data_IF_915676688818
#
_entry.id   IF_915676688818
#
_cell.length_a   1.000
_cell.length_b   1.000
_cell.length_c   1.000
_cell.angle_alpha   90.00
_cell.angle_beta   90.00
_cell.angle_gamma   90.00
#
_symmetry.space_group_name_H-M   'P 1'
#
loop_
_entity.id
_entity.type
_entity.pdbx_description
1 polymer ?
#
# COMPACT_ATOMS: atom_id res chain seq x y z
N UNK A 1 -1.77 -13.39 -6.47
CA UNK A 1 -2.87 -14.70 -5.51
C UNK A 1 -3.96 -15.86 -5.80
N UNK A 2 -4.68 -15.80 -6.29
CA UNK A 2 -5.88 -16.62 -6.99
C UNK A 2 -5.14 -17.91 -7.31
N UNK A 3 -3.85 -17.33 -8.20
CA UNK A 3 -3.44 -18.93 -8.66
C UNK A 3 -2.54 -19.35 -7.53
N UNK A 4 -2.10 -18.91 -6.50
CA UNK A 4 -1.62 -19.92 -5.31
C UNK A 4 -2.64 -20.51 -4.20
N UNK A 5 -3.69 -19.96 -4.09
CA UNK A 5 -4.83 -20.86 -3.89
C UNK A 5 -5.20 -21.82 -4.14
N UNK A 6 -5.38 -21.87 -6.01
CA UNK A 6 -5.77 -22.95 -6.79
C UNK A 6 -4.48 -23.55 -6.95
N UNK A 7 -3.11 -23.68 -6.37
CA UNK A 7 -2.40 -24.67 -6.40
C UNK A 7 -2.32 -25.42 -5.09
N UNK A 8 -2.50 -24.52 -3.87
CA UNK A 8 -2.71 -25.08 -2.67
C UNK A 8 -3.84 -25.91 -2.77
N UNK A 9 -5.25 -25.97 -3.04
CA UNK A 9 -6.44 -26.86 -3.74
C UNK A 9 -5.91 -27.95 -3.79
N UNK A 10 -5.14 -27.85 -4.82
CA UNK A 10 -4.49 -28.95 -5.94
C UNK A 10 -4.09 -29.82 -4.98
N UNK A 11 -3.04 -29.38 -3.98
CA UNK A 11 -1.84 -29.95 -2.80
C UNK A 11 -2.93 -30.50 -2.02
N UNK A 12 -4.07 -29.96 -1.42
CA UNK A 12 -4.89 -30.91 -0.70
C UNK A 12 -5.38 -31.93 -1.25
N UNK A 13 -6.34 -31.72 -2.17
CA UNK A 13 -6.53 -32.84 -3.02
C UNK A 13 -5.89 -34.21 -3.45
N UNK A 14 -4.30 -33.78 -3.94
CA UNK A 14 -3.71 -35.37 -4.10
C UNK A 14 -2.95 -35.39 -2.82
N UNK A 15 -3.65 -34.64 -1.44
CA UNK A 15 -2.91 -35.27 0.09
C UNK A 15 -4.28 -36.16 0.24
N UNK A 16 -5.57 -36.11 -0.17
CA UNK A 16 -6.48 -36.64 0.55
C UNK A 16 -6.68 -38.01 0.06
N UNK A 17 -6.46 -37.78 -2.06
CA UNK A 17 -6.31 -39.02 -2.81
C UNK A 17 -5.21 -40.22 -2.03
N UNK A 18 -4.49 -39.88 -1.38
CA UNK A 18 -3.14 -40.59 -0.80
C UNK A 18 -3.52 -41.15 0.34
N UNK A 19 -4.25 -40.24 1.12
CA UNK A 19 -5.13 -41.09 2.74
C UNK A 19 -6.01 -42.32 2.60
N UNK A 20 -6.89 -41.75 1.62
CA UNK A 20 -7.76 -42.64 0.98
C UNK A 20 -7.11 -44.44 0.32
N UNK A 21 -6.25 -43.85 -0.13
CA UNK A 21 -5.23 -44.95 -1.13
C UNK A 21 -4.72 -45.82 0.05
N UNK A 22 -4.26 -45.33 0.95
CA UNK A 22 -3.36 -45.79 2.21
C UNK A 22 -4.52 -46.51 3.47
N UNK A 23 -5.75 -45.59 3.40
CA UNK A 23 -6.85 -46.53 3.88
C UNK A 23 -7.47 -47.73 3.16
N UNK A 24 -7.18 -47.63 1.88
CA UNK A 24 -8.17 -48.87 1.46
C UNK A 24 -6.74 -50.07 1.54
N UNK A 25 -5.72 -49.72 1.59
CA UNK A 25 -3.92 -50.89 1.65
C UNK A 25 -4.70 -51.50 2.74
N UNK A 26 -4.70 -50.43 4.45
CA UNK A 26 -5.14 -51.27 5.48
C UNK A 26 -6.55 -51.96 5.90
N UNK A 27 -6.97 -52.33 4.52
CA UNK A 27 -8.27 -52.43 4.74
C UNK A 27 -9.73 -51.87 4.73
N UNK A 28 -9.51 -50.86 5.17
CA UNK A 28 -10.84 -49.94 5.33
C UNK A 28 -11.02 -49.03 4.09
N UNK A 29 -11.72 -49.86 3.59
CA UNK A 29 -12.53 -48.74 2.01
C UNK A 29 -13.28 -47.80 2.93
N UNK A 30 -13.03 -46.31 2.46
CA UNK A 30 -13.63 -45.28 2.76
C UNK A 30 -14.24 -44.08 1.82
N UNK A 31 -15.29 -43.89 2.07
CA UNK A 31 -15.70 -42.26 0.65
C UNK A 31 -14.68 -41.58 0.63
N UNK A 32 -14.38 -40.80 -0.73
CA UNK A 32 -13.81 -39.09 -0.31
C UNK A 32 -14.76 -38.32 0.58
N UNK A 33 -15.78 -38.97 1.01
CA UNK A 33 -16.85 -37.76 1.57
C UNK A 33 -16.58 -38.19 3.58
N UNK A 34 -16.05 -39.36 3.64
CA UNK A 34 -15.63 -40.02 4.81
C UNK A 34 -14.55 -39.74 5.49
N UNK A 35 -13.93 -39.32 4.31
CA UNK A 35 -11.59 -38.79 4.97
C UNK A 35 -12.29 -37.40 5.08
N UNK A 36 -12.99 -36.70 4.43
CA UNK A 36 -12.91 -35.71 4.58
C UNK A 36 -13.81 -35.03 5.84
N UNK A 37 -14.94 -35.97 6.92
CA UNK A 37 -15.10 -36.11 7.96
C UNK A 37 -14.06 -36.51 8.99
N UNK A 38 -13.04 -36.97 8.43
CA UNK A 38 -11.61 -37.35 9.58
C UNK A 38 -11.14 -36.33 9.32
N UNK A 39 -10.75 -35.83 8.21
CA UNK A 39 -9.90 -34.69 8.66
C UNK A 39 -10.30 -33.25 9.29
N UNK A 40 -11.59 -33.50 8.81
CA UNK A 40 -12.10 -32.16 9.67
C UNK A 40 -12.21 -32.11 11.13
N UNK A 41 -12.34 -33.91 11.87
CA UNK A 41 -12.24 -33.70 13.13
C UNK A 41 -11.31 -33.46 13.96
N UNK A 42 -10.24 -33.38 12.87
CA UNK A 42 -8.60 -32.70 13.72
C UNK A 42 -7.84 -33.87 14.62
N UNK A 43 -8.71 -35.13 14.78
CA UNK A 43 -8.05 -36.01 15.60
C UNK A 43 -7.23 -36.93 14.84
N UNK A 44 -5.71 -37.89 14.62
CA UNK A 44 -5.00 -38.22 14.09
C UNK A 44 -5.56 -39.61 14.48
N UNK A 45 -6.06 -39.71 15.71
CA UNK A 45 -6.57 -41.63 16.32
C UNK A 45 -7.65 -41.98 15.14
N UNK A 46 -8.64 -40.75 14.86
CA UNK A 46 -9.43 -41.79 13.92
C UNK A 46 -9.06 -42.59 12.57
N UNK A 47 -7.88 -42.10 11.91
CA UNK A 47 -7.33 -42.63 11.26
C UNK A 47 -6.65 -43.97 11.31
N UNK A 48 -6.24 -44.50 13.18
CA UNK A 48 -5.81 -45.83 13.47
C UNK A 48 -7.09 -46.67 13.88
N UNK A 49 -8.62 -45.60 14.32
CA UNK A 49 -9.79 -46.48 14.68
C UNK A 49 -9.88 -47.88 13.23
N UNK A 50 -10.16 -48.98 13.94
CA UNK A 50 -10.45 -50.29 13.17
C UNK A 50 -9.35 -50.51 12.18
N UNK A 51 -7.59 -50.16 12.09
CA UNK A 51 -6.49 -50.63 11.89
C UNK A 51 -5.91 -51.90 12.79
N UNK A 52 -5.96 -53.13 12.05
CA UNK A 52 -5.28 -53.83 13.00
C UNK A 52 -3.73 -53.81 12.84
N UNK A 53 -3.02 -52.95 14.09
CA UNK A 53 -1.46 -52.20 13.64
C UNK A 53 -0.73 -53.25 13.74
N UNK A 54 -1.19 -54.77 13.56
CA UNK A 54 0.08 -56.18 14.07
C UNK A 54 0.80 -55.96 12.79
N UNK A 55 0.50 -55.81 11.81
CA UNK A 55 1.60 -55.64 10.35
C UNK A 55 2.53 -54.30 10.30
N UNK A 56 3.61 -54.81 9.80
CA UNK A 56 4.74 -53.77 9.54
C UNK A 56 3.99 -52.59 8.80
N UNK A 57 3.35 -53.46 8.02
CA UNK A 57 3.47 -52.30 6.58
C UNK A 57 1.83 -51.42 7.09
N UNK A 58 0.96 -52.11 7.98
CA UNK A 58 0.18 -51.19 8.62
C UNK A 58 0.47 -49.68 9.32
N UNK A 59 2.11 -50.04 10.12
CA UNK A 59 2.58 -48.87 10.82
C UNK A 59 3.19 -48.36 9.91
N UNK A 60 3.81 -48.80 8.80
CA UNK A 60 4.01 -47.63 7.71
C UNK A 60 2.97 -46.42 7.17
N UNK A 61 1.83 -47.43 6.49
CA UNK A 61 0.77 -46.59 6.07
C UNK A 61 -0.08 -45.63 6.91
N UNK A 62 -0.03 -46.11 8.44
CA UNK A 62 -0.38 -44.85 9.35
C UNK A 62 0.29 -44.10 9.45
N UNK A 63 1.79 -44.02 9.55
CA UNK A 63 2.95 -42.97 9.44
C UNK A 63 3.06 -42.08 8.21
N UNK A 64 2.29 -42.48 7.02
CA UNK A 64 2.48 -42.03 5.98
C UNK A 64 0.95 -41.05 6.42
N UNK A 65 -0.04 -41.57 6.47
CA UNK A 65 -1.29 -41.09 6.75
C UNK A 65 -0.90 -39.66 7.69
N UNK A 66 -0.76 -39.75 8.77
CA UNK A 66 -0.29 -38.43 9.84
C UNK A 66 0.99 -37.68 9.31
N UNK A 67 1.64 -37.96 8.42
CA UNK A 67 2.62 -36.87 7.59
C UNK A 67 1.33 -36.23 6.95
N UNK A 68 0.64 -36.93 6.20
CA UNK A 68 -0.21 -36.03 5.50
C UNK A 68 -1.39 -35.14 5.33
N UNK A 69 -1.78 -36.17 7.01
CA UNK A 69 -2.78 -34.99 7.90
C UNK A 69 -1.90 -33.56 8.09
N UNK A 70 -0.77 -34.08 8.75
CA UNK A 70 0.27 -32.91 9.14
C UNK A 70 0.00 -31.82 7.88
N UNK A 71 0.82 -32.32 6.65
CA UNK A 71 0.85 -31.09 5.20
C UNK A 71 -0.25 -30.50 5.45
N UNK A 72 -1.51 -31.15 5.46
CA UNK A 72 -2.94 -30.46 5.15
C UNK A 72 -3.15 -29.23 6.47
N UNK A 73 -2.76 -29.64 7.46
CA UNK A 73 -3.06 -28.32 8.26
C UNK A 73 -2.13 -27.52 8.81
N UNK A 74 -0.83 -27.98 7.98
CA UNK A 74 0.21 -26.39 7.71
C UNK A 74 -0.47 -25.47 6.22
N UNK A 75 -1.19 -26.63 5.21
CA UNK A 75 -1.98 -26.04 4.45
C UNK A 75 -3.22 -24.68 5.07
N UNK A 76 -3.68 -25.54 5.60
CA UNK A 76 -5.30 -24.92 5.92
C UNK A 76 -4.45 -23.51 6.74
N UNK A 77 -3.77 -23.78 7.65
CA UNK A 77 -3.09 -22.44 8.47
C UNK A 77 -2.67 -21.38 7.51
N UNK A 78 -2.07 -21.92 6.29
CA UNK A 78 -1.26 -20.86 5.23
C UNK A 78 -2.50 -20.36 4.55
N UNK A 79 -3.75 -20.78 4.27
CA UNK A 79 -4.83 -20.44 3.41
C UNK A 79 -5.62 -19.10 4.27
N UNK A 80 -5.79 -20.03 5.30
CA UNK A 80 -6.22 -18.80 6.75
C UNK A 80 -5.37 -17.44 7.27
N UNK A 81 -4.29 -17.64 7.19
CA UNK A 81 -3.03 -16.49 7.13
C UNK A 81 -3.17 -16.22 5.77
N UNK A 82 -3.17 -16.15 4.52
CA UNK A 82 -4.19 -15.34 3.11
C UNK A 82 -5.43 -15.15 3.29
N UNK A 83 -6.43 -15.56 4.16
CA UNK A 83 -7.64 -14.90 3.85
C UNK A 83 -7.34 -13.76 5.02
N UNK A 84 -6.64 -14.05 5.91
CA UNK A 84 -6.78 -12.71 6.87
C UNK A 84 -6.38 -11.36 6.30
N UNK A 85 -4.99 -11.94 5.54
CA UNK A 85 -4.34 -10.86 4.60
C UNK A 85 -5.69 -10.26 3.64
N UNK A 86 -6.28 -11.04 2.72
CA UNK A 86 -7.34 -10.61 1.98
C UNK A 86 -8.32 -9.65 2.77
N UNK A 87 -8.53 -9.80 4.21
CA UNK A 87 -9.62 -8.58 4.72
C UNK A 87 -8.93 -7.90 5.09
N UNK A 88 -7.85 -7.62 5.49
CA UNK A 88 -7.03 -6.65 5.79
C UNK A 88 -6.59 -5.67 4.56
N UNK A 89 -6.34 -6.66 3.25
CA UNK A 89 -6.18 -5.96 2.16
C UNK A 89 -7.80 -5.15 1.40
N UNK A 90 -8.99 -5.83 2.00
CA UNK A 90 -9.94 -4.98 1.58
C UNK A 90 -10.51 -3.79 2.50
N UNK A 91 -10.44 -4.23 3.56
CA UNK A 91 -10.54 -3.01 4.19
C UNK A 91 -9.56 -1.81 3.80
N UNK A 92 -7.94 -2.00 3.52
CA UNK A 92 -6.99 -0.73 2.92
C UNK A 92 -7.42 -0.60 1.98
N UNK A 93 -8.46 -1.16 1.02
CA UNK A 93 -8.55 -0.74 -0.44
C UNK A 93 -10.13 0.12 0.16
N UNK A 94 -11.09 -0.45 0.68
CA UNK A 94 -12.20 0.62 0.98
C UNK A 94 -11.85 2.09 1.61
N UNK A 95 -10.86 1.64 3.00
CA UNK A 95 -10.57 3.22 3.53
C UNK A 95 -9.37 3.89 2.21
N UNK A 96 -8.85 3.03 1.10
CA UNK A 96 -8.69 4.30 -0.09
C UNK A 96 -9.23 4.45 -0.65
N UNK A 97 -10.42 3.87 -0.64
CA UNK A 97 -11.51 4.08 -1.87
C UNK A 97 -11.87 5.49 -2.07
N UNK A 98 -11.74 6.28 -1.33
CA UNK A 98 -12.14 7.44 -1.09
C UNK A 98 -10.67 8.95 -1.48
N UNK A 99 -10.23 8.09 -1.98
CA UNK A 99 -8.81 8.46 -2.35
C UNK A 99 -8.35 8.42 -4.25
N UNK A 100 -9.16 8.41 -5.05
CA UNK A 100 -8.98 8.33 -6.40
C UNK A 100 -9.42 10.05 -6.36
N UNK A 101 -9.43 10.92 -5.16
CA UNK A 101 -9.55 12.60 -5.25
C UNK A 101 -7.52 12.79 -4.83
N UNK A 102 -6.76 11.65 -4.47
CA UNK A 102 -5.70 12.57 -4.43
C UNK A 102 -4.69 12.73 -6.06
N UNK A 103 -4.99 12.36 -6.89
CA UNK A 103 -4.24 13.19 -8.18
C UNK A 103 -5.19 14.57 -8.55
N UNK A 104 -6.91 14.62 -8.34
CA UNK A 104 -7.37 15.70 -8.89
C UNK A 104 -7.14 16.68 -7.45
N UNK A 105 -7.05 16.36 -6.20
CA UNK A 105 -6.98 17.19 -5.32
C UNK A 105 -5.47 18.05 -5.46
N UNK A 106 -4.08 16.89 -5.49
CA UNK A 106 -2.99 17.54 -5.80
C UNK A 106 -2.99 18.53 -6.72
N UNK A 107 -4.01 18.13 -7.97
CA UNK A 107 -3.73 19.06 -9.47
C UNK A 107 -4.28 20.01 -9.30
N UNK A 108 -5.62 20.37 -8.18
CA UNK A 108 -6.23 21.50 -7.92
C UNK A 108 -5.68 22.22 -6.67
N UNK A 109 -5.19 21.96 -5.75
CA UNK A 109 -4.27 22.33 -5.02
C UNK A 109 -2.93 23.50 -6.13
N UNK A 110 -2.10 22.81 -6.90
CA UNK A 110 -0.88 23.01 -7.63
C UNK A 110 -1.64 24.18 -8.50
N UNK A 111 -2.75 24.09 -9.04
CA UNK A 111 -3.36 25.05 -9.96
C UNK A 111 -3.39 26.24 -8.95
N UNK A 112 -4.50 26.05 -8.15
CA UNK A 112 -4.46 27.41 -7.20
C UNK A 112 -3.30 28.15 -6.74
N UNK A 113 -2.26 26.89 -5.91
CA UNK A 113 -0.84 27.95 -5.65
C UNK A 113 0.12 28.41 -6.86
N UNK A 114 -0.15 28.36 -8.50
CA UNK A 114 0.53 28.67 -9.55
C UNK A 114 -0.97 30.22 -9.79
N UNK A 115 -1.86 29.67 -9.88
CA UNK A 115 -3.21 31.00 -9.97
C UNK A 115 -2.51 32.28 -8.97
N UNK A 116 -2.23 31.98 -7.45
CA UNK A 116 -1.78 32.77 -6.74
C UNK A 116 -0.47 33.43 -6.55
N UNK A 117 0.51 32.42 -6.90
CA UNK A 117 1.94 32.99 -7.50
C UNK A 117 1.66 33.83 -9.06
N UNK A 118 1.34 33.50 -9.39
CA UNK A 118 0.88 34.53 -11.08
C UNK A 118 0.52 36.25 -10.55
N UNK A 119 -0.57 36.15 -9.73
CA UNK A 119 -1.26 37.35 -9.59
C UNK A 119 -0.14 37.86 -8.67
N UNK A 120 0.74 37.56 -7.40
CA UNK A 120 1.64 38.05 -6.36
C UNK A 120 2.78 38.56 -7.67
N UNK A 121 3.30 37.50 -8.22
CA UNK A 121 4.18 38.48 -9.14
C UNK A 121 3.85 39.42 -10.52
N UNK A 122 2.15 39.31 -10.86
CA UNK A 122 2.08 40.64 -11.47
C UNK A 122 2.03 41.82 -10.45
N UNK A 123 1.52 41.74 -9.11
CA UNK A 123 1.59 42.88 -8.44
C UNK A 123 3.02 43.28 -7.96
N UNK A 124 4.18 42.35 -7.82
CA UNK A 124 5.19 42.96 -7.56
C UNK A 124 6.04 43.56 -8.80
N UNK A 125 5.55 42.83 -9.92
CA UNK A 125 6.60 43.83 -10.66
C UNK A 125 5.69 45.28 -11.02
N UNK A 126 4.51 45.57 -10.66
CA UNK A 126 3.76 46.98 -10.73
C UNK A 126 4.37 48.02 -9.42
N UNK A 127 4.38 47.11 -8.56
CA UNK A 127 5.27 47.76 -7.21
C UNK A 127 6.70 48.18 -7.83
N UNK A 128 7.41 47.50 -8.34
CA UNK A 128 8.50 47.39 -8.48
C UNK A 128 8.85 48.79 -9.54
N UNK A 129 8.06 49.34 -10.67
CA UNK A 129 8.00 50.26 -11.85
C UNK A 129 7.47 51.79 -10.78
N UNK A 130 6.48 51.29 -10.27
CA UNK A 130 5.89 52.13 -9.32
C UNK A 130 7.14 53.01 -8.44
N UNK A 131 7.67 52.27 -7.50
CA UNK A 131 8.59 52.55 -6.96
C UNK A 131 10.11 53.24 -8.05
N UNK A 132 10.37 52.37 -9.18
CA UNK A 132 11.37 53.34 -9.65
C UNK A 132 11.00 54.35 -10.34
N UNK A 133 9.82 54.68 -10.77
CA UNK A 133 9.42 56.02 -10.97
C UNK A 133 9.52 56.78 -10.27
N UNK A 134 9.21 56.46 -8.16
CA UNK A 134 8.68 57.08 -7.48
C UNK A 134 10.90 57.90 -7.21
N UNK A 135 11.51 57.05 -7.24
CA UNK A 135 13.10 57.24 -7.14
C UNK A 135 13.04 58.54 -7.98
N UNK A 136 13.27 58.04 -9.66
CA UNK A 136 13.36 59.70 -10.55
C UNK A 136 12.82 60.76 -9.93
N UNK A 137 11.78 60.72 -9.77
CA UNK A 137 11.08 61.98 -9.24
C UNK A 137 12.15 62.38 -7.58
N UNK A 138 12.15 61.48 -6.73
CA UNK A 138 13.10 62.13 -5.82
C UNK A 138 14.35 62.30 -6.19
N UNK A 139 15.07 61.77 -6.54
CA UNK A 139 16.56 62.45 -7.25
C UNK A 139 16.16 63.59 -7.96
N UNK A 140 15.54 63.86 -9.07
CA UNK A 140 15.09 65.04 -9.56
C UNK A 140 15.04 66.30 -8.80
N UNK A 141 13.74 66.47 -7.23
CA UNK A 141 14.03 66.99 -6.63
C UNK A 141 15.28 67.42 -5.83
N UNK A 142 16.17 66.30 -5.57
CA UNK A 142 16.94 66.66 -4.93
C UNK A 142 18.16 66.96 -5.69
N UNK A 143 18.31 67.18 -7.17
CA UNK A 143 18.73 67.72 -7.72
C UNK A 143 18.79 69.62 -7.85
N UNK A 144 17.84 69.41 -8.19
CA UNK A 144 16.37 71.31 -8.15
C UNK A 144 17.27 71.74 -7.02
N UNK A 145 17.22 71.19 -5.79
CA UNK A 145 17.66 72.06 -4.79
C UNK A 145 18.92 72.19 -4.51
N UNK A 146 20.36 71.10 -4.78
CA UNK A 146 21.64 71.05 -4.93
C UNK A 146 21.48 72.80 -6.24
N UNK A 147 20.74 72.72 -7.51
CA UNK A 147 21.09 73.56 -8.41
C UNK A 147 20.52 75.02 -7.98
N UNK A 148 19.63 75.02 -7.15
CA UNK A 148 19.16 76.43 -6.09
C UNK A 148 20.37 77.05 -5.28
N UNK A 149 20.64 75.97 -4.57
CA UNK A 149 21.79 76.35 -3.75
C UNK A 149 23.19 76.54 -4.15
N UNK A 150 23.31 76.19 -5.18
CA UNK A 150 24.69 76.67 -5.85
C UNK A 150 24.30 78.24 -6.65
N UNK A 151 23.25 78.21 -7.45
CA UNK A 151 23.12 79.32 -7.62
C UNK A 151 22.92 80.84 -6.46
N UNK A 152 22.45 80.24 -5.45
CA UNK A 152 22.50 81.45 -3.98
C UNK A 152 23.83 81.66 -3.94
N UNK A 153 24.74 80.56 -3.67
CA UNK A 153 25.94 80.44 -3.37
C UNK A 153 26.76 81.71 -4.58
N UNK A 154 26.92 81.79 -5.62
CA UNK A 154 27.40 82.06 -6.86
C UNK A 154 27.10 83.87 -6.66
N UNK A 155 25.77 83.66 -6.32
CA UNK A 155 25.18 85.53 -5.68
C UNK A 155 25.71 85.73 -5.14
N UNK A 156 25.76 85.38 -3.73
CA UNK A 156 26.45 85.88 -2.68
C UNK A 156 27.85 86.24 -2.43
N UNK A 157 28.26 84.83 -3.03
CA UNK A 157 30.09 85.54 -2.94
C UNK A 157 30.28 86.04 -4.19
N UNK A 158 29.77 86.26 -5.54
CA UNK A 158 30.03 87.25 -6.76
C UNK A 158 29.58 88.82 -6.48
N UNK A 159 29.21 88.91 -5.13
CA UNK A 159 28.84 90.11 -4.87
C UNK A 159 29.43 90.77 -3.81
N UNK A 160 30.64 90.04 -3.37
CA UNK A 160 31.63 90.83 -2.72
C UNK A 160 32.96 90.93 -3.27
#
# INVERSE_FOLDING_TARGET
>A
MNNYNQVQLGYRQKCKERIQRQLEITGRSVTEGEVEEMLESGNPAVFTQGIMVETAQAKQSLADIEARHGDIMKLEKSIRELHDMFIDMAALVQTQGEMIDRIEYNVVQSENFVKAASTDTKKAVKFQSAARRKLFIIIGIIAAVIVVLVIILAIVFGRK
#
